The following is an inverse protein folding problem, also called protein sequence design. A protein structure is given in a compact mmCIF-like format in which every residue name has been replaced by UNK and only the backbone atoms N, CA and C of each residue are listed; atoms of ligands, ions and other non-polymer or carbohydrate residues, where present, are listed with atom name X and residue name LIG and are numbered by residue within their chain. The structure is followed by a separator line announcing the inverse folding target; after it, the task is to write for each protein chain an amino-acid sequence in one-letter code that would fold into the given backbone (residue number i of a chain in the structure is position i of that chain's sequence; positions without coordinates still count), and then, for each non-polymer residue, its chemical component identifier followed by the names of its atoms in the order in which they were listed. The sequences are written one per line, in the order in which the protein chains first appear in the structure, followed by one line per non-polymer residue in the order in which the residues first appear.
data_IF_025953845274
#
_entry.id   IF_025953845274
#
_cell.length_a   1.000
_cell.length_b   1.000
_cell.length_c   1.000
_cell.angle_alpha   90.00
_cell.angle_beta   90.00
_cell.angle_gamma   90.00
#
_symmetry.space_group_name_H-M   'P 1'
#
loop_
_entity.id
_entity.type
_entity.pdbx_description
1 polymer ?
#
# COMPACT_ATOMS: atom_id res chain seq x y z
N UNK A 1 6.28 -13.61 2.80
CA UNK A 1 4.92 -12.84 1.78
C UNK A 1 6.07 -11.74 0.88
N UNK A 2 6.59 -10.93 1.13
CA UNK A 2 7.28 -10.01 0.60
C UNK A 2 8.26 -10.57 -0.80
N UNK A 3 8.93 -11.81 -0.54
CA UNK A 3 9.54 -12.22 -1.07
C UNK A 3 9.53 -13.20 -2.14
N UNK A 4 7.96 -14.16 -1.98
CA UNK A 4 7.04 -14.68 -3.22
C UNK A 4 6.74 -13.88 -3.79
N UNK A 5 6.09 -12.51 -3.39
CA UNK A 5 5.79 -11.49 -4.56
C UNK A 5 7.01 -11.04 -5.31
N UNK A 6 8.60 -11.09 -5.25
CA UNK A 6 9.07 -10.94 -5.99
C UNK A 6 9.52 -11.71 -6.65
N UNK A 7 9.50 -12.83 -6.14
CA UNK A 7 9.47 -13.87 -7.32
C UNK A 7 8.55 -14.34 -8.37
N UNK A 8 7.37 -14.46 -7.78
CA UNK A 8 6.20 -14.44 -8.73
C UNK A 8 6.39 -12.93 -9.56
N UNK A 9 7.03 -11.97 -9.48
CA UNK A 9 6.69 -10.72 -10.36
C UNK A 9 8.18 -11.25 -11.34
N UNK A 10 9.20 -11.97 -11.01
CA UNK A 10 10.32 -12.27 -11.54
C UNK A 10 9.64 -13.06 -12.82
N UNK A 11 9.19 -14.21 -12.29
CA UNK A 11 8.48 -15.04 -13.15
C UNK A 11 7.48 -14.71 -14.18
N UNK A 12 6.64 -14.23 -13.61
CA UNK A 12 6.01 -13.50 -14.47
C UNK A 12 6.58 -12.60 -15.93
N UNK A 13 7.79 -11.75 -15.57
CA UNK A 13 8.45 -10.90 -16.03
C UNK A 13 9.52 -11.45 -16.95
N UNK A 14 9.84 -13.23 -16.56
CA UNK A 14 10.44 -13.86 -17.49
C UNK A 14 9.63 -14.56 -18.41
N UNK A 15 8.22 -15.03 -18.02
CA UNK A 15 8.05 -15.60 -18.80
C UNK A 15 7.19 -14.19 -20.03
N UNK A 16 6.77 -13.50 -19.90
CA UNK A 16 6.09 -12.44 -21.11
C UNK A 16 7.69 -12.17 -21.65
N UNK A 17 8.90 -12.22 -21.63
CA UNK A 17 10.17 -12.02 -22.30
C UNK A 17 10.63 -13.24 -23.41
N UNK A 18 10.17 -14.62 -22.60
CA UNK A 18 9.99 -15.81 -23.39
C UNK A 18 8.52 -16.04 -24.52
N UNK A 19 7.63 -15.14 -24.26
CA UNK A 19 6.65 -15.42 -24.57
C UNK A 19 6.50 -14.08 -25.66
N UNK A 20 7.12 -13.31 -25.67
CA UNK A 20 7.43 -12.51 -26.79
C UNK A 20 8.25 -12.77 -27.82
N UNK A 21 9.32 -13.29 -27.38
CA UNK A 21 10.41 -14.01 -28.25
C UNK A 21 9.78 -14.98 -29.05
N UNK A 22 8.89 -15.95 -28.32
CA UNK A 22 7.84 -17.32 -29.26
C UNK A 22 6.83 -16.66 -29.97
N UNK A 23 6.74 -15.35 -30.32
CA UNK A 23 5.47 -15.17 -30.85
C UNK A 23 6.31 -14.27 -32.50
N UNK A 24 7.63 -14.27 -31.79
CA UNK A 24 8.54 -13.24 -33.02
C UNK A 24 9.13 -14.27 -33.70
N UNK A 25 9.23 -15.55 -32.88
CA UNK A 25 9.85 -16.40 -33.95
C UNK A 25 8.65 -17.43 -34.85
N UNK A 26 7.64 -17.40 -34.66
CA UNK A 26 6.28 -17.51 -34.77
C UNK A 26 5.85 -17.03 -36.21
N UNK A 27 5.72 -15.63 -35.82
CA UNK A 27 5.47 -14.52 -37.14
C UNK A 27 6.28 -14.51 -38.01
N UNK A 28 7.75 -14.57 -37.86
CA UNK A 28 8.96 -14.97 -38.75
C UNK A 28 8.55 -16.01 -39.71
N UNK A 29 8.40 -17.25 -39.16
CA UNK A 29 7.47 -18.52 -39.78
C UNK A 29 6.44 -18.28 -40.54
N UNK A 30 5.45 -17.59 -40.81
CA UNK A 30 4.15 -17.35 -40.67
C UNK A 30 5.00 -16.66 -42.12
N UNK A 31 5.67 -15.31 -42.02
CA UNK A 31 5.96 -14.90 -43.18
C UNK A 31 6.81 -15.66 -44.57
N UNK A 32 7.20 -16.99 -44.26
CA UNK A 32 7.71 -17.67 -45.43
C UNK A 32 7.51 -18.48 -46.11
N UNK A 33 6.06 -18.58 -46.74
CA UNK A 33 5.09 -20.03 -47.41
C UNK A 33 6.31 -20.69 -47.74
N UNK A 34 7.67 -20.68 -48.47
CA UNK A 34 8.54 -21.99 -48.45
C UNK A 34 8.69 -22.72 -47.08
N UNK A 35 9.03 -21.86 -45.97
CA UNK A 35 9.42 -22.62 -44.74
C UNK A 35 7.99 -23.41 -44.02
N UNK A 36 7.01 -23.18 -44.34
CA UNK A 36 5.62 -23.73 -44.34
C UNK A 36 5.02 -24.74 -44.93
N UNK A 37 5.75 -24.79 -46.28
CA UNK A 37 5.62 -25.71 -47.55
C UNK A 37 7.08 -26.98 -47.02
N UNK A 38 7.76 -26.96 -45.92
CA UNK A 38 8.61 -27.57 -46.07
C UNK A 38 8.34 -28.22 -44.30
N UNK A 39 7.11 -27.71 -43.82
CA UNK A 39 6.56 -28.66 -42.37
C UNK A 39 5.75 -29.90 -42.68
N UNK A 40 5.61 -29.62 -44.11
CA UNK A 40 4.85 -31.21 -44.68
C UNK A 40 5.94 -32.12 -45.04
N UNK A 41 6.26 -32.44 -43.86
CA UNK A 41 7.70 -33.90 -44.30
C UNK A 41 7.10 -34.78 -44.34
N UNK A 42 5.74 -35.53 -44.38
CA UNK A 42 5.54 -36.42 -44.85
C UNK A 42 4.91 -36.97 -45.84
N UNK A 43 4.72 -35.68 -46.61
CA UNK A 43 4.29 -35.47 -48.09
C UNK A 43 5.23 -35.62 -49.03
N UNK A 44 6.02 -34.80 -48.39
CA UNK A 44 7.69 -34.82 -49.09
C UNK A 44 8.30 -36.09 -49.12
N UNK A 45 8.11 -37.04 -47.93
CA UNK A 45 8.58 -38.10 -47.77
C UNK A 45 7.92 -39.40 -48.62
N UNK A 46 6.72 -39.34 -49.02
CA UNK A 46 5.74 -40.20 -49.60
C UNK A 46 5.56 -39.86 -51.15
N UNK A 47 6.09 -38.59 -51.87
CA UNK A 47 5.64 -38.68 -53.33
C UNK A 47 6.81 -38.89 -53.96
N UNK A 48 6.69 -39.26 -55.44
CA UNK A 48 7.76 -39.82 -56.07
C UNK A 48 7.89 -38.54 -57.21
N UNK A 49 9.01 -38.75 -57.88
CA UNK A 49 9.74 -37.18 -58.23
C UNK A 49 8.89 -36.33 -59.15
N UNK A 50 9.03 -35.48 -59.10
CA UNK A 50 7.76 -33.86 -59.65
C UNK A 50 7.82 -34.10 -61.14
N UNK A 51 6.57 -34.25 -61.42
CA UNK A 51 5.74 -34.07 -63.00
C UNK A 51 4.26 -33.69 -62.92
N UNK A 52 4.20 -32.27 -62.20
CA UNK A 52 2.78 -31.55 -61.87
C UNK A 52 3.16 -30.12 -61.73
N UNK A 53 3.40 -29.15 -62.18
CA UNK A 53 3.34 -27.90 -61.97
C UNK A 53 1.98 -27.56 -61.61
N UNK A 54 1.46 -27.41 -60.25
CA UNK A 54 0.00 -26.78 -59.93
C UNK A 54 -0.37 -27.30 -58.71
N UNK A 55 0.36 -27.63 -57.58
CA UNK A 55 -0.22 -27.73 -56.25
C UNK A 55 1.21 -27.48 -55.59
N UNK A 56 1.13 -25.90 -54.75
CA UNK A 56 1.66 -25.08 -54.03
C UNK A 56 1.11 -23.92 -53.19
N UNK A 57 0.21 -23.61 -53.58
CA UNK A 57 0.09 -22.78 -52.70
C UNK A 57 -1.64 -23.21 -51.47
N UNK A 58 -1.53 -24.65 -51.84
CA UNK A 58 -2.96 -25.01 -51.37
C UNK A 58 -2.49 -25.86 -49.88
N UNK A 59 -1.41 -26.50 -49.65
CA UNK A 59 -0.70 -27.45 -49.05
C UNK A 59 -0.02 -26.56 -48.11
N UNK A 60 -0.07 -25.39 -47.69
CA UNK A 60 0.66 -24.68 -46.31
C UNK A 60 -0.93 -23.73 -45.98
N UNK A 61 -2.19 -23.69 -45.88
CA UNK A 61 -3.18 -23.30 -45.99
C UNK A 61 -3.74 -23.75 -44.17
N UNK A 62 -3.61 -25.00 -44.36
CA UNK A 62 -4.03 -26.11 -42.61
C UNK A 62 -2.57 -25.33 -41.94
N UNK A 63 -1.59 -25.57 -41.96
CA UNK A 63 -0.59 -25.35 -41.70
C UNK A 63 -0.33 -23.52 -40.61
N UNK A 64 -0.68 -22.72 -41.73
CA UNK A 64 -1.17 -20.85 -41.79
C UNK A 64 -2.28 -20.78 -40.56
N UNK A 65 -3.22 -21.46 -41.33
CA UNK A 65 -4.22 -21.90 -39.71
C UNK A 65 -4.21 -21.91 -38.34
N UNK A 66 -3.05 -22.51 -38.55
CA UNK A 66 -3.02 -23.10 -36.90
C UNK A 66 -1.84 -22.45 -36.55
N UNK A 67 -1.26 -21.82 -37.02
CA UNK A 67 -0.24 -21.24 -36.45
C UNK A 67 -0.50 -19.69 -36.28
N UNK A 68 -1.35 -18.68 -36.95
CA UNK A 68 -1.99 -17.75 -36.92
C UNK A 68 -3.37 -18.26 -35.80
N UNK A 69 -3.35 -19.50 -34.98
CA UNK A 69 -4.29 -19.57 -34.06
C UNK A 69 -3.46 -19.78 -32.95
N UNK A 70 -2.58 -20.65 -32.95
CA UNK A 70 -1.37 -20.45 -31.83
C UNK A 70 -1.19 -19.03 -31.73
N UNK A 71 -0.92 -18.37 -32.59
CA UNK A 71 0.10 -17.09 -32.25
C UNK A 71 -1.17 -15.86 -31.75
N UNK A 72 -2.42 -16.14 -32.08
CA UNK A 72 -3.64 -15.16 -31.08
C UNK A 72 -3.52 -15.74 -30.00
N UNK A 73 -3.59 -17.23 -29.38
CA UNK A 73 -3.65 -17.83 -28.04
C UNK A 73 -2.42 -17.44 -27.04
N UNK A 74 -0.99 -17.28 -27.67
CA UNK A 74 -0.01 -16.34 -27.31
C UNK A 74 -0.35 -14.90 -26.75
N UNK A 75 -0.67 -14.35 -28.10
CA UNK A 75 -1.06 -12.95 -27.73
C UNK A 75 -2.27 -12.66 -26.60
N UNK A 76 -3.24 -13.61 -26.72
CA UNK A 76 -4.38 -13.51 -25.71
C UNK A 76 -3.35 -13.74 -24.06
N UNK A 77 -2.17 -14.72 -24.12
CA UNK A 77 -1.83 -14.74 -22.91
C UNK A 77 -1.15 -13.97 -22.25
N UNK A 78 -0.08 -13.49 -23.59
CA UNK A 78 0.81 -11.84 -22.67
C UNK A 78 -0.38 -10.96 -22.40
N UNK A 79 -1.50 -10.62 -23.08
CA UNK A 79 -1.99 -9.48 -22.80
C UNK A 79 -3.07 -10.01 -21.07
N UNK A 80 -3.04 -11.07 -20.52
CA UNK A 80 -3.51 -10.93 -19.26
C UNK A 80 -2.34 -11.56 -18.60
N UNK A 81 -1.01 -11.81 -18.97
CA UNK A 81 0.15 -11.43 -18.21
C UNK A 81 0.61 -10.30 -18.02
N UNK A 82 0.31 -9.42 -18.70
CA UNK A 82 0.82 -8.02 -18.61
C UNK A 82 -0.90 -6.79 -17.81
N UNK A 83 -2.02 -7.79 -17.67
CA UNK A 83 -2.71 -7.29 -16.94
C UNK A 83 -2.68 -7.96 -16.00
N UNK A 84 -2.13 -8.95 -15.63
CA UNK A 84 -1.54 -9.59 -14.44
C UNK A 84 -0.28 -8.59 -13.15
N UNK A 85 0.42 -8.21 -14.19
CA UNK A 85 1.60 -7.78 -13.40
C UNK A 85 1.13 -6.39 -13.05
N UNK A 86 0.02 -5.74 -14.22
CA UNK A 86 -0.44 -4.15 -13.23
C UNK A 86 -1.25 -4.76 -11.64
N UNK A 87 -1.56 -5.44 -11.98
CA UNK A 87 -2.70 -5.92 -10.93
C UNK A 87 -1.81 -5.88 -9.68
N UNK A 88 -0.49 -6.62 -10.07
CA UNK A 88 0.42 -6.94 -8.46
C UNK A 88 0.81 -5.85 -8.79
N UNK A 89 1.48 -4.71 -9.12
CA UNK A 89 1.65 -3.65 -9.14
C UNK A 89 1.04 -2.57 -8.29
N UNK A 90 -0.44 -2.79 -8.74
CA UNK A 90 -1.55 -1.86 -7.83
C UNK A 90 -1.62 -2.68 -6.42
N UNK A 91 -1.29 -3.52 -6.23
CA UNK A 91 -1.83 -4.31 -4.81
C UNK A 91 -0.33 -4.11 -3.94
N UNK A 92 0.38 -3.74 -5.05
CA UNK A 92 1.95 -3.46 -3.98
C UNK A 92 1.90 -1.82 -3.44
N UNK A 93 1.11 -1.29 -3.86
CA UNK A 93 0.80 0.13 -4.19
C UNK A 93 -0.61 0.63 -2.85
N UNK A 94 -1.39 -0.49 -3.10
CA UNK A 94 -2.22 -0.53 -1.91
C UNK A 94 -1.74 -0.85 -0.54
N UNK A 95 -1.36 -2.02 -0.52
CA UNK A 95 -0.56 -2.67 0.46
C UNK A 95 0.36 -1.68 1.00
N UNK A 96 1.10 -0.78 0.80
CA UNK A 96 1.96 0.35 1.10
C UNK A 96 1.28 1.54 1.60
N UNK A 97 0.48 1.70 0.85
CA UNK A 97 -0.44 3.06 1.83
C UNK A 97 -1.25 2.67 2.55
N UNK A 98 -1.50 0.93 2.90
CA UNK A 98 -2.64 0.89 3.97
C UNK A 98 -1.32 0.56 5.38
N UNK A 99 -0.27 0.11 5.19
CA UNK A 99 1.17 0.35 5.84
C UNK A 99 0.97 1.42 6.64
N UNK A 100 1.91 2.62 5.68
CA UNK A 100 1.35 3.99 6.06
C UNK A 100 0.81 4.49 6.52
N UNK A 101 -0.74 4.41 6.45
CA UNK A 101 -1.79 4.90 7.48
C UNK A 101 -1.84 4.01 8.46
N UNK A 102 -1.58 2.73 8.69
CA UNK A 102 -1.32 1.78 9.69
C UNK A 102 -0.17 2.79 10.67
N UNK A 103 0.75 3.15 10.52
CA UNK A 103 1.77 3.66 10.98
C UNK A 103 1.62 4.84 11.61
N UNK A 104 0.78 5.94 10.19
CA UNK A 104 0.26 7.40 11.01
C UNK A 104 -0.56 7.29 11.67
N UNK A 105 -1.48 6.29 11.64
CA UNK A 105 -2.46 6.05 13.24
C UNK A 105 -1.76 5.57 14.25
N UNK A 106 -0.73 4.46 14.36
CA UNK A 106 -0.14 4.12 15.61
C UNK A 106 0.87 5.67 16.36
N UNK A 107 1.36 6.25 15.29
CA UNK A 107 2.26 7.33 15.58
C UNK A 107 0.83 9.00 16.26
N UNK A 108 0.13 8.70 15.63
CA UNK A 108 -1.38 9.89 16.20
C UNK A 108 -1.71 9.04 17.79
N UNK A 109 -1.89 8.10 18.15
CA UNK A 109 -1.94 7.75 19.30
C UNK A 109 -1.09 7.82 19.75
N UNK A 110 0.14 7.20 19.95
CA UNK A 110 1.34 7.72 20.57
C UNK A 110 1.49 9.06 21.57
N UNK A 111 1.34 10.15 20.21
CA UNK A 111 1.42 11.21 20.52
C UNK A 111 -0.10 11.85 21.28
N UNK A 112 -0.92 11.30 21.38
CA UNK A 112 -2.02 11.31 22.25
C UNK A 112 -1.77 10.73 23.50
N UNK A 113 -0.99 9.54 23.89
CA UNK A 113 -0.82 9.24 25.11
C UNK A 113 0.35 9.34 25.78
N UNK A 114 0.92 10.23 25.17
CA UNK A 114 2.57 11.03 25.84
C UNK A 114 2.04 12.24 26.02
N UNK A 115 1.41 12.81 25.33
CA UNK A 115 0.50 14.11 25.90
C UNK A 115 -0.29 14.50 27.27
N UNK A 116 -1.04 13.01 27.04
CA UNK A 116 -1.94 12.84 28.22
C UNK A 116 -1.25 12.51 28.76
N UNK A 117 -0.01 12.15 29.23
CA UNK A 117 0.74 11.59 30.47
C UNK A 117 1.96 12.52 30.96
N UNK A 118 2.30 13.19 30.01
CA UNK A 118 2.70 14.49 29.95
C UNK A 118 1.86 15.61 30.83
N UNK A 119 0.82 16.20 30.56
CA UNK A 119 -0.42 16.47 31.60
C UNK A 119 -0.61 16.25 32.83
N UNK A 120 -0.81 14.65 33.03
CA UNK A 120 -0.89 14.55 34.22
C UNK A 120 0.33 14.01 35.15
N UNK A 121 1.56 14.18 34.73
CA UNK A 121 3.06 14.47 35.55
C UNK A 121 2.81 15.65 35.48
N UNK A 122 2.80 16.86 35.11
CA UNK A 122 2.73 18.34 35.47
C UNK A 122 2.04 18.17 36.78
N UNK A 123 0.76 18.00 36.77
CA UNK A 123 -0.24 17.91 37.74
C UNK A 123 -0.02 17.24 39.26
N UNK A 124 1.11 16.02 38.97
CA UNK A 124 1.07 15.33 39.65
C UNK A 124 2.64 15.83 40.35
N UNK A 125 3.30 16.34 39.85
CA UNK A 125 4.63 17.67 40.41
C UNK A 125 4.34 18.57 41.27
N UNK A 126 3.29 18.76 40.79
CA UNK A 126 2.70 20.46 41.86
C UNK A 126 2.21 19.83 42.81
N UNK A 127 1.25 18.49 42.57
CA UNK A 127 0.31 18.24 43.93
C UNK A 127 1.58 16.80 44.55
N UNK A 128 2.49 16.50 44.28
CA UNK A 128 4.44 16.11 45.00
C UNK A 128 5.02 17.38 45.83
N UNK A 129 4.89 18.41 45.41
CA UNK A 129 5.35 19.32 45.93
C UNK A 129 4.63 20.05 46.98
N UNK A 130 3.45 20.47 46.67
CA UNK A 130 2.65 20.97 47.94
C UNK A 130 1.82 19.83 48.79
N UNK A 131 2.31 18.61 48.56
CA UNK A 131 1.67 17.55 49.41
C UNK A 131 2.69 16.90 50.38
N UNK A 132 4.23 17.42 50.05
CA UNK A 132 5.42 17.25 50.92
C UNK A 132 5.00 17.94 52.13
N UNK A 133 5.18 17.69 53.82
CA UNK A 133 4.77 18.11 54.54
C UNK A 133 5.80 19.60 55.13
N UNK A 134 4.46 20.64 54.46
CA UNK A 134 5.33 22.01 54.30
C UNK A 134 4.61 22.93 55.78
N UNK A 135 4.96 22.65 56.46
CA UNK A 135 5.39 23.62 57.95
C UNK A 135 5.77 24.67 57.27
N UNK A 136 5.14 25.61 56.41
CA UNK A 136 5.73 26.73 55.75
C UNK A 136 4.89 27.84 56.98
N UNK A 137 6.19 28.58 57.68
CA UNK A 137 6.05 29.38 58.50
C UNK A 137 4.92 30.93 58.10
N UNK A 138 4.36 31.10 57.12
CA UNK A 138 3.19 31.16 56.45
C UNK A 138 1.94 30.68 57.15
N UNK A 139 1.34 29.87 57.77
CA UNK A 139 0.35 29.37 57.73
C UNK A 139 0.30 28.97 59.82
N UNK A 140 1.33 29.53 60.44
CA UNK A 140 1.71 29.34 61.67
C UNK A 140 1.30 30.72 62.50
N UNK A 141 0.92 31.37 62.01
CA UNK A 141 0.65 32.89 62.92
C UNK A 141 -0.18 32.77 62.95
N UNK A 142 -0.71 33.04 64.48
CA UNK A 142 -2.21 33.21 65.51
C UNK A 142 -3.06 33.47 64.95
N UNK A 143 -3.25 34.65 63.59
CA UNK A 143 -3.98 35.23 62.98
C UNK A 143 -5.07 34.26 61.52
N UNK A 144 -4.22 33.09 61.17
CA UNK A 144 -4.75 32.74 60.15
C UNK A 144 -4.88 31.00 60.38
N UNK A 145 -5.10 30.31 61.70
CA UNK A 145 -5.51 29.81 62.29
C UNK A 145 -6.67 28.72 61.61
N UNK A 146 -7.27 29.37 61.21
CA UNK A 146 -8.58 28.97 60.49
C UNK A 146 -8.17 28.30 59.32
N UNK A 147 -7.31 28.02 58.62
CA UNK A 147 -7.08 26.96 57.34
C UNK A 147 -7.77 27.77 55.84
N UNK A 148 -8.20 29.11 56.01
CA UNK A 148 -9.23 29.78 54.93
C UNK A 148 -7.53 29.35 53.99
N UNK A 149 -6.14 30.38 54.42
CA UNK A 149 -5.55 30.47 53.34
C UNK A 149 -5.02 29.13 52.24
N UNK A 150 -4.59 28.35 53.37
CA UNK A 150 -4.70 26.78 52.77
C UNK A 150 -5.59 26.43 51.62
N UNK A 151 -6.89 26.35 52.06
CA UNK A 151 -8.13 26.09 51.05
C UNK A 151 -7.92 27.33 50.14
N UNK A 152 -7.47 28.46 50.18
CA UNK A 152 -7.35 29.02 48.48
C UNK A 152 -6.33 28.23 48.12
N UNK A 153 -5.33 28.27 48.46
CA UNK A 153 -3.95 28.00 47.64
C UNK A 153 -4.58 26.88 46.56
N UNK A 154 -4.93 25.53 47.60
CA UNK A 154 -5.33 24.39 47.18
C UNK A 154 -6.48 24.28 46.43
N UNK A 155 -7.25 25.77 46.43
CA UNK A 155 -8.55 25.56 45.44
C UNK A 155 -8.14 26.03 44.29
N UNK A 156 -7.25 27.28 44.41
CA UNK A 156 -6.42 28.07 43.18
C UNK A 156 -5.81 27.49 42.24
N UNK A 157 -4.88 26.40 42.88
CA UNK A 157 -4.03 25.63 42.14
C UNK A 157 -4.61 24.69 41.48
N UNK A 158 -5.84 23.90 41.95
CA UNK A 158 -6.80 22.81 41.22
C UNK A 158 -7.48 23.61 40.32
N UNK A 159 -7.94 24.88 40.23
CA UNK A 159 -9.16 25.50 39.29
C UNK A 159 -7.98 25.70 38.38
N UNK A 160 -6.54 26.38 38.34
CA UNK A 160 -5.66 26.37 36.88
C UNK A 160 -5.34 24.82 36.69
N UNK A 161 -5.27 23.86 37.38
CA UNK A 161 -4.85 22.78 37.01
C UNK A 161 -6.32 21.95 36.07
N UNK A 162 -7.47 22.44 36.34
CA UNK A 162 -8.48 21.85 35.96
C UNK A 162 -8.74 22.90 34.58
N UNK A 163 -9.11 23.92 34.86
CA UNK A 163 -8.84 24.79 33.21
C UNK A 163 -7.55 25.06 32.30
N UNK A 164 -6.63 24.30 32.57
CA UNK A 164 -5.57 24.03 32.06
C UNK A 164 -5.48 22.78 31.39
N UNK A 165 -6.49 21.42 32.03
CA UNK A 165 -6.98 20.69 31.64
C UNK A 165 -7.95 20.43 30.72
N UNK A 166 -9.00 21.57 30.83
CA UNK A 166 -10.27 21.78 29.95
C UNK A 166 -9.79 22.89 28.89
N UNK A 167 -8.87 23.88 28.72
CA UNK A 167 -8.22 24.07 27.54
C UNK A 167 -7.67 22.99 26.88
N UNK A 168 -6.70 22.36 27.11
CA UNK A 168 -5.97 21.17 26.32
C UNK A 168 -6.87 20.44 26.16
N UNK A 169 -7.86 19.77 26.54
CA UNK A 169 -9.26 18.69 26.01
C UNK A 169 -9.89 19.48 25.00
N UNK A 170 -10.01 20.92 24.95
CA UNK A 170 -10.84 21.80 23.81
C UNK A 170 -9.74 21.96 22.61
N UNK A 171 -8.72 22.36 22.64
CA UNK A 171 -8.04 22.45 21.41
C UNK A 171 -7.61 20.78 21.12
N UNK A 172 -7.54 20.07 21.35
CA UNK A 172 -7.68 18.88 21.17
C UNK A 172 -8.88 18.25 20.36
N UNK A 173 -10.14 18.06 21.51
CA UNK A 173 -11.30 18.11 20.67
C UNK A 173 -11.38 18.82 19.44
N UNK A 174 -11.22 20.03 19.18
CA UNK A 174 -11.15 21.06 17.85
C UNK A 174 -9.71 20.41 17.03
N UNK A 175 -9.22 19.77 17.99
CA UNK A 175 -8.29 19.63 16.88
C UNK A 175 -8.48 18.34 16.11
N UNK A 176 -9.00 17.55 16.86
CA UNK A 176 -9.32 16.40 16.40
C UNK A 176 -10.69 16.78 15.16
N UNK A 177 -11.41 16.92 15.76
CA UNK A 177 -12.53 17.60 14.70
C UNK A 177 -12.13 18.25 13.45
N UNK A 178 -11.16 18.84 13.80
CA UNK A 178 -10.34 19.86 12.26
C UNK A 178 -9.23 18.76 11.36
N UNK A 179 -9.23 17.64 12.13
CA UNK A 179 -8.31 16.75 11.14
C UNK A 179 -9.25 15.66 10.61
N UNK A 180 -10.59 15.24 11.40
CA UNK A 180 -11.71 14.66 10.43
C UNK A 180 -12.02 15.09 9.37
N UNK A 181 -12.41 16.78 9.15
CA UNK A 181 -12.48 17.84 8.20
C UNK A 181 -11.57 17.24 7.32
N UNK A 182 -10.00 17.06 7.30
CA UNK A 182 -9.50 17.22 6.43
C UNK A 182 -9.10 16.35 5.50
N UNK A 183 -9.24 14.78 6.30
CA UNK A 183 -9.37 13.27 5.23
C UNK A 183 -10.79 13.07 4.86
N UNK A 184 -11.78 14.01 4.90
CA UNK A 184 -13.26 13.80 3.86
C UNK A 184 -13.06 14.65 2.79
N UNK A 185 -11.40 15.23 2.52
CA UNK A 185 -11.58 16.12 1.59
C UNK A 185 -10.06 15.67 0.27
N UNK A 186 -10.83 14.15 -0.19
CA UNK A 186 -9.95 14.25 -1.56
C UNK A 186 -10.55 13.44 -1.96
N UNK A 187 -12.09 13.88 -2.67
CA UNK A 187 -12.85 13.82 -3.72
C UNK A 187 -13.73 14.66 -4.10
N UNK A 188 -14.00 15.02 -5.27
CA UNK A 188 -15.32 16.29 -5.57
C UNK A 188 -13.82 17.87 -6.24
N UNK A 189 -13.25 17.18 -7.31
CA UNK A 189 -13.48 18.50 -8.56
C UNK A 189 -12.80 17.61 -9.45
#
# INVERSE_FOLDING_TARGET
QLESVRELKQQVRELIVQATALQRCLEAVLEEDEDMERMYLTKLHTAPPPTAPGIKHTEHEEAEMLLECYLQEIGSTLDNLELTEYQIESTEKFVSFRLDSGRNRLLKVDVLATTVSAIFSFGSFIGAVFGVNLQTPLFDDPRYDNGWLFNLVVGLTCFVMFGCFVVLWLYFTSRFSNTEKFVVLPNVS
#
